data_IF_045002165726
#
_entry.id   IF_045002165726
#
_cell.length_a   1.000
_cell.length_b   1.000
_cell.length_c   1.000
_cell.angle_alpha   90.00
_cell.angle_beta   90.00
_cell.angle_gamma   90.00
#
_symmetry.space_group_name_H-M   'P 1'
#
loop_
_entity.id
_entity.type
_entity.pdbx_description
1 polymer ?
#
# COMPACT_ATOMS: atom_id res chain seq x y z
N UNK A 1 -20.70 -4.68 28.30
CA UNK A 1 -20.57 -3.63 27.46
C UNK A 1 -19.86 -2.66 27.78
N UNK A 2 -17.95 -2.72 27.17
CA UNK A 2 -17.26 -2.03 27.40
C UNK A 2 -17.42 -0.68 27.12
N UNK A 3 -17.11 0.40 27.99
CA UNK A 3 -18.12 1.96 27.10
C UNK A 3 -16.75 2.86 26.39
N UNK A 4 -17.62 3.64 25.33
CA UNK A 4 -16.91 3.92 23.90
C UNK A 4 -15.98 4.83 24.52
N UNK A 5 -15.87 5.76 25.67
CA UNK A 5 -15.17 7.21 25.88
C UNK A 5 -13.62 7.05 25.56
N UNK A 6 -13.43 6.02 26.02
CA UNK A 6 -11.75 5.49 26.33
C UNK A 6 -10.80 6.10 24.75
N UNK A 7 -11.66 6.13 23.50
CA UNK A 7 -11.08 6.14 22.45
C UNK A 7 -10.49 7.53 21.94
N UNK A 8 -10.94 8.49 22.61
CA UNK A 8 -11.00 9.98 22.39
C UNK A 8 -9.52 10.11 22.65
N UNK A 9 -8.28 9.87 22.40
CA UNK A 9 -6.99 10.71 22.24
C UNK A 9 -6.93 11.19 21.01
N UNK A 10 -6.93 12.15 19.95
CA UNK A 10 -6.60 12.94 19.23
C UNK A 10 -5.28 12.52 18.56
N UNK A 11 -5.64 12.42 17.10
CA UNK A 11 -4.11 11.51 16.21
C UNK A 11 -3.15 12.15 16.55
N UNK A 12 -3.09 13.34 16.71
CA UNK A 12 -1.77 14.17 17.28
C UNK A 12 -1.24 13.41 18.63
N UNK A 13 -1.26 13.06 19.56
CA UNK A 13 -1.01 12.84 20.94
C UNK A 13 -0.34 11.42 20.42
N UNK A 14 -1.27 10.80 19.25
CA UNK A 14 -0.91 9.13 19.30
C UNK A 14 0.58 8.74 18.39
N UNK A 15 0.74 10.10 17.71
CA UNK A 15 1.85 10.29 16.53
C UNK A 15 3.39 10.85 17.57
N UNK A 16 2.98 11.26 19.19
CA UNK A 16 4.12 11.21 19.94
C UNK A 16 4.35 10.20 20.89
N UNK A 17 3.35 9.22 20.64
CA UNK A 17 4.05 7.92 21.47
C UNK A 17 4.42 6.84 20.54
N UNK A 18 4.91 7.60 19.15
CA UNK A 18 6.00 6.98 18.43
C UNK A 18 7.40 6.59 18.72
N UNK A 19 7.31 7.77 20.23
CA UNK A 19 9.31 7.58 20.43
C UNK A 19 9.20 6.37 21.44
N UNK A 20 7.84 6.13 21.85
CA UNK A 20 8.18 4.59 23.41
C UNK A 20 9.04 3.13 22.05
N UNK A 21 9.80 2.66 22.81
CA UNK A 21 10.74 1.29 21.99
C UNK A 21 9.24 0.50 21.55
N UNK A 22 8.59 0.20 22.25
CA UNK A 22 7.43 -0.50 22.12
C UNK A 22 6.59 -0.14 20.59
N UNK A 23 6.07 0.92 20.56
CA UNK A 23 5.30 0.89 19.77
C UNK A 23 6.41 1.22 18.33
N UNK A 24 7.35 1.49 18.36
CA UNK A 24 8.48 1.88 17.07
C UNK A 24 8.63 -0.05 16.64
N UNK A 25 9.10 -0.70 17.67
CA UNK A 25 9.10 -2.02 17.07
C UNK A 25 7.89 -2.47 15.90
N UNK A 26 6.65 -2.16 17.03
CA UNK A 26 5.12 -2.80 15.84
C UNK A 26 4.94 -2.00 14.70
N UNK A 27 5.54 -0.70 14.67
CA UNK A 27 5.81 0.08 13.67
C UNK A 27 7.00 -0.82 12.21
N UNK A 28 8.09 -1.41 12.90
CA UNK A 28 9.05 -1.71 12.21
C UNK A 28 8.69 -3.01 12.18
N UNK A 29 8.01 -3.48 11.87
CA UNK A 29 7.41 -5.33 12.11
C UNK A 29 6.33 -4.96 10.95
N UNK A 30 5.43 -3.94 11.27
CA UNK A 30 4.69 -3.80 10.19
C UNK A 30 5.35 -3.13 8.81
N UNK A 31 6.14 -2.52 8.61
CA UNK A 31 6.75 -2.18 7.07
C UNK A 31 7.50 -3.05 6.82
N UNK A 32 8.59 -4.40 7.47
CA UNK A 32 9.23 -5.20 7.02
C UNK A 32 8.35 -6.34 6.65
N UNK A 33 6.77 -6.76 7.25
CA UNK A 33 6.39 -7.24 6.88
C UNK A 33 5.18 -6.95 5.23
N UNK A 34 4.79 -5.93 5.64
CA UNK A 34 4.05 -5.07 4.15
C UNK A 34 5.00 -5.09 3.17
N UNK A 35 6.35 -4.28 3.28
CA UNK A 35 6.90 -3.33 2.51
C UNK A 35 7.73 -4.76 2.23
N UNK A 36 8.91 -4.76 2.99
CA UNK A 36 10.09 -5.70 2.66
C UNK A 36 9.77 -6.66 1.64
N UNK A 37 8.69 -7.98 2.42
CA UNK A 37 8.93 -9.29 2.07
C UNK A 37 7.73 -9.04 0.72
N UNK A 38 7.28 -8.10 0.24
CA UNK A 38 6.49 -7.98 -0.46
C UNK A 38 7.00 -7.37 -1.85
N UNK A 39 8.13 -6.98 -1.97
CA UNK A 39 9.31 -6.78 -2.85
C UNK A 39 9.41 -7.34 -3.73
N UNK A 40 9.82 -8.48 -3.99
CA UNK A 40 10.36 -9.45 -4.88
C UNK A 40 9.15 -9.29 -5.86
N UNK A 41 7.58 -9.78 -5.23
CA UNK A 41 6.93 -9.84 -5.67
C UNK A 41 6.01 -8.66 -6.70
N UNK A 42 6.66 -7.47 -6.05
CA UNK A 42 6.14 -6.65 -6.63
C UNK A 42 6.68 -6.08 -7.52
N UNK A 43 8.44 -6.38 -7.78
CA UNK A 43 9.11 -5.77 -8.72
C UNK A 43 8.99 -6.59 -10.10
N UNK A 44 8.68 -8.23 -9.69
CA UNK A 44 8.14 -9.08 -10.97
C UNK A 44 6.84 -8.90 -11.33
N UNK A 45 6.23 -8.25 -10.71
CA UNK A 45 4.72 -7.99 -11.39
C UNK A 45 4.98 -6.61 -12.17
N UNK A 46 6.06 -5.66 -11.62
CA UNK A 46 6.13 -4.58 -12.46
C UNK A 46 7.33 -4.26 -13.73
N UNK A 47 8.38 -5.61 -13.44
CA UNK A 47 8.87 -6.17 -14.63
C UNK A 47 7.90 -6.43 -15.71
N UNK A 48 6.92 -7.45 -15.60
CA UNK A 48 6.16 -8.35 -16.28
C UNK A 48 5.06 -7.08 -17.36
N UNK A 49 4.39 -6.20 -16.10
CA UNK A 49 3.58 -5.28 -17.09
C UNK A 49 4.43 -4.21 -17.96
N UNK A 50 5.46 -4.06 -17.51
CA UNK A 50 5.97 -3.26 -18.15
C UNK A 50 6.40 -3.96 -20.10
N UNK A 51 6.72 -4.84 -19.41
CA UNK A 51 6.87 -5.41 -20.93
C UNK A 51 5.41 -5.39 -21.86
N UNK A 52 4.48 -5.92 -21.37
CA UNK A 52 3.28 -6.03 -21.77
C UNK A 52 2.72 -4.71 -22.11
N UNK A 53 2.82 -3.83 -21.34
CA UNK A 53 2.18 -2.70 -21.78
C UNK A 53 2.67 -1.83 -23.20
N UNK A 54 3.85 -1.88 -23.02
CA UNK A 54 5.01 -1.43 -24.05
C UNK A 54 4.50 -2.30 -25.01
N UNK A 55 4.74 -3.48 -25.30
CA UNK A 55 4.61 -4.48 -26.37
C UNK A 55 3.26 -3.49 -27.19
N UNK A 56 2.15 -3.44 -26.54
CA UNK A 56 0.63 -2.82 -26.74
C UNK A 56 0.65 -1.71 -27.13
N UNK A 57 1.43 -0.80 -26.76
CA UNK A 57 2.21 0.72 -27.32
C UNK A 57 2.45 1.09 -28.73
N UNK A 58 3.19 -0.30 -28.77
CA UNK A 58 4.38 -0.18 -29.70
C UNK A 58 3.27 -0.36 -30.78
N UNK A 59 2.34 -1.67 -30.84
CA UNK A 59 1.50 -2.14 -31.81
C UNK A 59 0.39 -1.13 -31.77
N UNK A 60 0.34 -0.10 -31.53
CA UNK A 60 -1.10 0.73 -31.16
C UNK A 60 -0.56 1.77 -31.94
N UNK A 61 0.79 2.68 -31.73
CA UNK A 61 1.24 3.98 -31.92
C UNK A 61 2.25 3.81 -32.91
N UNK A 62 2.41 2.45 -33.49
CA UNK A 62 3.50 2.95 -34.66
C UNK A 62 5.00 3.54 -34.50
N UNK A 63 6.02 2.73 -34.27
CA UNK A 63 7.28 2.48 -34.03
C UNK A 63 7.72 3.89 -33.64
N UNK A 64 7.27 5.04 -33.03
CA UNK A 64 8.06 5.87 -32.02
C UNK A 64 8.04 5.39 -30.94
N UNK A 65 9.51 4.67 -30.73
CA UNK A 65 9.69 3.84 -29.38
C UNK A 65 9.79 4.65 -28.08
N UNK A 66 9.99 6.64 -28.55
CA UNK A 66 10.02 7.28 -27.23
C UNK A 66 9.00 7.71 -26.94
N UNK A 67 7.53 7.63 -28.14
CA UNK A 67 6.93 7.68 -27.18
C UNK A 67 6.03 7.09 -26.78
N UNK A 68 5.98 5.77 -27.15
CA UNK A 68 5.34 4.38 -26.03
C UNK A 68 6.12 4.49 -24.68
N UNK A 69 7.32 4.86 -24.45
CA UNK A 69 8.50 4.84 -23.09
C UNK A 69 7.67 6.09 -22.50
N UNK A 70 7.28 7.18 -23.10
CA UNK A 70 6.97 8.22 -22.64
C UNK A 70 5.50 8.09 -21.59
N UNK A 71 4.75 7.54 -22.58
CA UNK A 71 3.11 6.87 -22.65
C UNK A 71 3.13 5.91 -21.33
N UNK A 72 4.12 5.02 -21.25
CA UNK A 72 4.27 3.61 -20.11
C UNK A 72 4.29 4.57 -19.15
N UNK A 73 5.58 5.76 -18.87
CA UNK A 73 6.04 6.90 -18.21
C UNK A 73 4.52 6.98 -17.24
N UNK A 74 3.58 7.77 -18.24
CA UNK A 74 2.48 8.52 -17.76
C UNK A 74 1.71 7.78 -17.41
N UNK A 75 1.48 6.61 -18.01
CA UNK A 75 0.39 5.55 -16.96
C UNK A 75 1.12 5.22 -16.07
N UNK A 76 2.15 4.66 -15.81
CA UNK A 76 2.74 3.78 -15.18
C UNK A 76 3.01 4.93 -13.55
N UNK A 77 3.27 5.73 -13.43
CA UNK A 77 3.16 6.98 -12.44
C UNK A 77 2.03 7.52 -12.34
N UNK A 78 1.03 7.93 -13.11
CA UNK A 78 -0.29 8.24 -12.80
C UNK A 78 -1.00 7.28 -12.06
N UNK A 79 -0.88 5.84 -12.20
CA UNK A 79 -2.24 5.02 -12.32
C UNK A 79 -1.75 3.69 -11.77
N UNK A 80 -1.09 3.07 -12.90
CA UNK A 80 -0.70 1.77 -12.45
C UNK A 80 0.02 0.92 -11.31
N UNK A 81 1.10 2.24 -11.06
CA UNK A 81 1.92 1.68 -9.98
C UNK A 81 1.34 2.29 -8.15
N UNK A 82 0.34 3.45 -7.88
CA UNK A 82 -0.29 3.49 -6.56
C UNK A 82 -1.27 2.44 -7.03
N UNK A 83 -2.13 1.98 -7.86
CA UNK A 83 -3.19 1.14 -7.50
C UNK A 83 -2.71 -0.08 -7.49
N UNK A 84 -1.79 -1.06 -8.34
CA UNK A 84 -1.24 -2.21 -7.61
C UNK A 84 -0.43 -2.47 -6.60
N UNK A 85 0.13 -1.73 -6.34
CA UNK A 85 0.94 -1.60 -4.86
C UNK A 85 -0.38 -1.93 -3.88
N UNK A 86 -1.13 -0.77 -4.12
CA UNK A 86 -2.29 -1.05 -2.96
C UNK A 86 -3.22 -1.70 -3.13
N UNK A 87 -3.82 -2.43 -4.19
CA UNK A 87 -4.04 -3.92 -4.17
C UNK A 87 -3.77 -5.11 -3.75
N UNK A 88 -2.44 -5.27 -3.98
CA UNK A 88 -1.65 -6.32 -3.40
C UNK A 88 -1.58 -6.01 -1.56
N UNK A 89 -0.94 -5.18 -1.49
CA UNK A 89 -1.29 -4.75 0.18
C UNK A 89 -2.41 -5.30 0.96
N UNK A 90 -3.55 -4.56 -0.06
CA UNK A 90 -5.18 -5.34 0.44
C UNK A 90 -5.45 -6.18 1.21
N UNK A 91 -4.83 -7.43 0.04
CA UNK A 91 -4.80 -8.92 -0.69
C UNK A 91 -4.12 -9.75 0.89
N UNK A 92 -3.07 -8.92 0.59
CA UNK A 92 -1.73 -9.83 1.72
C UNK A 92 -1.55 -8.72 3.43
N UNK A 93 -2.02 -8.04 3.18
CA UNK A 93 -1.53 -7.11 4.61
C UNK A 93 -2.94 -6.88 5.05
N UNK A 94 -3.88 -6.18 4.24
CA UNK A 94 -5.05 -6.07 4.94
C UNK A 94 -5.42 -7.24 5.67
N UNK A 95 -5.66 -8.44 5.48
CA UNK A 95 -5.91 -9.43 5.55
C UNK A 95 -5.29 -9.81 7.19
N UNK A 96 -4.20 -9.98 6.72
CA UNK A 96 -2.95 -9.99 7.99
C UNK A 96 -3.68 -9.21 9.60
N UNK A 97 -3.26 -7.99 9.15
CA UNK A 97 -3.84 -7.28 10.20
C UNK A 97 -4.71 -7.40 10.56
N UNK A 98 -6.26 -7.16 9.78
CA UNK A 98 -7.75 -7.82 10.43
C UNK A 98 -7.86 -8.80 11.23
N UNK A 99 -6.90 -9.86 11.14
CA UNK A 99 -7.19 -11.11 11.70
C UNK A 99 -6.09 -11.19 13.01
N UNK A 100 -5.17 -10.46 12.78
CA UNK A 100 -4.22 -10.26 14.25
C UNK A 100 -5.05 -9.57 15.00
N UNK A 101 -5.79 -8.46 14.77
CA UNK A 101 -6.88 -7.65 15.31
C UNK A 101 -7.71 -8.58 15.92
N UNK A 102 -8.58 -9.11 15.36
CA UNK A 102 -9.50 -10.10 15.99
C UNK A 102 -8.94 -11.66 16.45
N UNK A 103 -7.78 -11.91 16.26
CA UNK A 103 -7.23 -12.52 17.41
C UNK A 103 -7.07 -12.16 18.69
N UNK A 104 -6.25 -11.18 18.86
CA UNK A 104 -6.68 -10.38 20.07
C UNK A 104 -7.56 -9.92 20.67
N UNK A 105 -8.62 -9.99 20.20
CA UNK A 105 -10.20 -9.75 20.29
C UNK A 105 -10.52 -10.99 21.14
N UNK A 106 -10.27 -11.80 20.72
CA UNK A 106 -11.17 -13.16 20.67
C UNK A 106 -10.16 -13.78 22.04
N UNK A 107 -8.84 -13.54 22.27
CA UNK A 107 -8.17 -13.98 23.32
C UNK A 107 -8.41 -12.98 24.57
N UNK A 108 -9.22 -11.73 24.40
CA UNK A 108 -9.04 -10.97 25.79
C UNK A 108 -7.99 -10.22 25.68
N UNK A 109 -6.87 -10.80 24.86
CA UNK A 109 -5.65 -9.50 24.75
C UNK A 109 -5.67 -8.00 25.01
N UNK A 110 -7.23 -7.68 23.91
CA UNK A 110 -7.46 -6.07 24.06
C UNK A 110 -7.97 -5.43 25.15
N UNK A 111 -8.80 -6.14 25.92
CA UNK A 111 -9.06 -5.98 27.28
C UNK A 111 -8.42 -5.75 28.51
N UNK A 112 -6.97 -6.72 28.32
CA UNK A 112 -5.72 -6.64 28.88
C UNK A 112 -5.22 -5.36 29.07
N UNK A 113 -4.83 -4.74 27.80
CA UNK A 113 -4.07 -3.62 27.15
C UNK A 113 -4.95 -2.51 27.87
N UNK A 114 -6.53 -2.37 28.28
CA UNK A 114 -6.96 -0.93 28.29
C UNK A 114 -6.97 -1.72 30.13
N UNK A 115 -6.97 -2.97 30.80
CA UNK A 115 -7.04 -2.57 32.24
C UNK A 115 -5.30 -1.98 32.24
N UNK A 116 -4.46 -2.20 32.02
CA UNK A 116 -2.62 -1.90 32.17
C UNK A 116 -3.02 -0.27 31.90
N UNK A 117 -4.12 0.36 31.88
CA UNK A 117 -4.24 1.79 31.06
C UNK A 117 -3.19 1.95 29.56
N UNK A 118 -3.12 0.68 29.00
CA UNK A 118 -2.84 1.35 27.44
C UNK A 118 -3.50 1.53 26.38
N UNK A 119 -3.41 2.96 25.23
CA UNK A 119 -4.16 3.27 24.68
C UNK A 119 -4.28 2.09 23.31
N UNK A 120 -4.76 1.56 23.14
CA UNK A 120 -5.14 0.78 21.95
C UNK A 120 -4.93 1.93 20.78
N UNK A 121 -5.18 2.96 20.55
CA UNK A 121 -4.98 3.95 19.17
C UNK A 121 -3.31 3.69 18.97
N UNK A 122 -3.04 4.48 19.79
CA UNK A 122 -1.65 4.65 19.78
C UNK A 122 -0.97 3.19 19.75
N UNK A 123 -0.79 2.08 20.42
CA UNK A 123 -0.53 1.08 20.62
C UNK A 123 -0.40 -0.08 19.64
N UNK A 124 -1.58 0.04 18.60
CA UNK A 124 -1.94 -0.93 18.05
C UNK A 124 -1.97 -0.14 16.57
N UNK A 125 -3.39 0.54 16.15
CA UNK A 125 -3.67 1.22 15.26
C UNK A 125 -2.49 2.64 14.52
N UNK A 126 -1.81 3.41 15.07
CA UNK A 126 -1.22 4.15 14.49
C UNK A 126 -0.51 3.60 14.08
N UNK A 127 0.83 2.43 14.46
CA UNK A 127 2.13 2.03 13.88
C UNK A 127 1.31 1.10 12.81
N UNK A 128 0.43 0.65 12.73
CA UNK A 128 -0.32 -0.01 11.84
C UNK A 128 -0.30 0.89 10.01
N UNK A 129 -1.60 1.80 10.89
CA UNK A 129 -1.55 2.88 9.69
C UNK A 129 -0.16 3.26 9.16
N UNK A 130 0.54 4.01 10.02
CA UNK A 130 1.90 4.44 9.61
C UNK A 130 2.71 3.69 8.66
N UNK A 131 3.02 2.00 9.08
CA UNK A 131 3.37 0.87 8.49
C UNK A 131 2.95 0.43 7.23
N UNK A 132 1.71 0.27 6.97
CA UNK A 132 1.35 0.07 5.42
C UNK A 132 1.31 1.46 4.57
N UNK A 133 1.17 2.69 5.16
CA UNK A 133 0.71 4.27 4.12
C UNK A 133 2.54 4.05 3.73
N UNK A 134 3.40 3.70 4.72
CA UNK A 134 5.19 3.78 4.11
C UNK A 134 5.22 2.60 3.35
N UNK A 135 5.09 1.89 3.40
CA UNK A 135 4.90 0.66 2.64
C UNK A 135 4.51 0.54 1.46
N UNK A 136 3.19 0.78 1.07
CA UNK A 136 2.17 1.62 0.34
C UNK A 136 3.20 2.24 -0.78
N UNK A 137 3.73 3.40 -0.11
CA UNK A 137 4.36 4.57 -0.69
C UNK A 137 5.48 4.17 -1.29
N UNK A 138 6.29 3.56 -0.67
CA UNK A 138 7.54 2.55 -0.99
C UNK A 138 7.64 1.23 -1.90
N UNK A 139 6.51 1.05 -2.23
CA UNK A 139 6.60 -0.54 -2.67
C UNK A 139 5.51 0.19 -4.43
N UNK A 140 5.00 1.59 -4.58
CA UNK A 140 4.69 2.13 -5.55
C UNK A 140 5.90 2.38 -6.28
N UNK A 141 6.62 3.51 -5.99
CA UNK A 141 7.94 3.40 -6.47
C UNK A 141 8.75 2.44 -7.02
N UNK A 142 8.59 1.56 -5.93
CA UNK A 142 9.55 0.23 -6.45
C UNK A 142 8.67 -0.41 -7.54
N UNK A 143 7.66 -0.51 -7.72
CA UNK A 143 6.86 -1.15 -8.62
C UNK A 143 6.75 0.11 -10.10
N UNK A 144 6.15 1.15 -10.16
CA UNK A 144 6.83 2.27 -11.38
C UNK A 144 8.06 2.02 -12.02
N UNK A 145 9.61 2.35 -11.07
CA UNK A 145 10.70 1.66 -11.80
C UNK A 145 10.99 0.37 -12.34
N UNK A 146 10.07 -0.32 -11.77
CA UNK A 146 10.25 -2.06 -12.72
C UNK A 146 9.39 -1.92 -13.48
N UNK A 147 8.47 -1.07 -13.49
CA UNK A 147 7.53 -1.28 -14.68
C UNK A 147 8.60 -0.29 -15.94
N UNK A 148 9.16 0.42 -15.74
CA UNK A 148 10.15 1.45 -16.72
C UNK A 148 11.34 0.18 -16.95
N UNK A 149 11.53 -0.04 -16.28
CA UNK A 149 12.57 -1.79 -16.60
C UNK A 149 12.71 -2.75 -17.57
N UNK A 150 11.08 -3.08 -17.02
CA UNK A 150 10.57 -4.41 -17.57
C UNK A 150 10.34 -3.40 -19.11
N UNK A 151 9.71 -2.25 -19.48
CA UNK A 151 9.35 -1.88 -20.80
C UNK A 151 10.86 -1.40 -21.35
N UNK A 152 11.57 -0.94 -21.05
CA UNK A 152 12.60 -0.40 -21.81
C UNK A 152 13.48 -1.97 -22.37
N UNK A 153 13.14 -2.74 -21.24
CA UNK A 153 14.93 -3.89 -21.92
C UNK A 153 13.87 -4.63 -22.48
N UNK A 154 12.48 -4.75 -22.49
CA UNK A 154 11.48 -5.85 -23.73
C UNK A 154 11.11 -5.07 -24.98
N UNK A 155 11.51 -3.90 -24.91
CA UNK A 155 11.05 -2.81 -26.05
C UNK A 155 12.14 -2.20 -27.16
N UNK A 156 13.66 -2.69 -26.37
CA UNK A 156 15.21 -2.38 -26.89
C UNK A 156 15.25 -3.28 -27.83
N UNK A 157 15.43 -4.31 -28.16
CA UNK A 157 16.03 -5.37 -29.16
C UNK A 157 17.18 -4.94 -28.18
N UNK A 158 18.53 -5.60 -29.29
CA UNK A 158 19.56 -5.34 -28.88
C UNK A 158 20.48 -3.92 -28.35
N UNK A 159 19.47 -2.55 -28.28
CA UNK A 159 20.38 -1.61 -27.90
C UNK A 159 19.54 -1.12 -26.66
N UNK A 160 20.04 -1.73 -26.13
CA UNK A 160 19.29 -1.40 -24.10
C UNK A 160 19.87 -0.80 -23.61
N UNK A 161 21.81 -0.38 -23.75
CA UNK A 161 22.22 0.63 -23.51
C UNK A 161 21.48 1.99 -23.17
N UNK A 162 21.51 2.40 -24.57
CA UNK A 162 21.06 3.99 -24.57
C UNK A 162 19.61 4.19 -24.21
N UNK A 163 18.53 2.96 -24.31
CA UNK A 163 17.29 3.30 -23.53
C UNK A 163 17.48 3.55 -21.99
N UNK A 164 18.09 2.61 -21.58
CA UNK A 164 17.96 2.59 -20.00
C UNK A 164 18.70 3.83 -19.26
N UNK A 165 19.48 4.58 -20.36
CA UNK A 165 20.58 5.90 -19.90
C UNK A 165 19.36 6.71 -19.95
N UNK A 166 18.60 6.69 -20.98
CA UNK A 166 17.14 7.78 -20.92
C UNK A 166 16.12 7.92 -19.95
N UNK A 167 16.39 6.90 -19.77
CA UNK A 167 14.48 7.01 -18.44
C UNK A 167 14.53 8.12 -17.84
N UNK A 168 15.41 8.78 -17.57
CA UNK A 168 15.36 10.37 -16.54
C UNK A 168 14.74 11.17 -17.52
N UNK A 169 14.65 11.38 -18.92
CA UNK A 169 13.98 12.11 -20.04
C UNK A 169 12.43 12.38 -19.43
N UNK A 170 12.00 10.85 -19.09
CA UNK A 170 10.65 10.80 -18.91
C UNK A 170 10.35 11.13 -17.65
N UNK A 171 10.79 11.00 -17.09
CA UNK A 171 10.24 11.43 -15.18
C UNK A 171 9.99 12.66 -14.78
N UNK A 172 9.36 12.79 -14.47
CA UNK A 172 8.97 14.17 -14.01
C UNK A 172 8.99 14.44 -12.79
N UNK A 173 9.49 15.01 -11.56
CA UNK A 173 9.56 14.72 -10.15
C UNK A 173 8.35 15.08 -9.43
N UNK A 174 7.20 16.32 -10.46
CA UNK A 174 6.05 15.92 -10.12
C UNK A 174 4.88 14.70 -10.02
N UNK A 175 5.72 13.93 -10.91
CA UNK A 175 4.60 12.38 -11.46
C UNK A 175 5.50 11.42 -10.61
N UNK A 176 6.30 11.58 -9.71
CA UNK A 176 6.84 10.72 -8.70
C UNK A 176 6.30 11.05 -7.67
N UNK A 177 5.74 12.40 -7.06
CA UNK A 177 5.23 12.92 -6.16
C UNK A 177 3.70 12.44 -5.96
N UNK A 178 3.43 12.74 -6.86
CA UNK A 178 1.64 12.72 -7.01
C UNK A 178 1.58 10.99 -7.56
N UNK A 179 2.70 10.36 -7.58
CA UNK A 179 2.98 8.84 -7.66
C UNK A 179 2.50 8.23 -6.20
N UNK A 180 3.73 8.73 -5.26
CA UNK A 180 3.61 8.73 -3.96
C UNK A 180 2.45 9.02 -3.00
N UNK A 181 2.22 9.83 -3.38
CA UNK A 181 0.55 10.83 -2.81
C UNK A 181 -0.14 10.05 -2.81
N UNK A 182 -0.59 9.14 -4.33
CA UNK A 182 -1.19 8.64 -4.47
C UNK A 182 -1.42 7.24 -3.14
N UNK A 183 -0.01 6.76 -3.26
CA UNK A 183 -0.04 5.51 -3.08
C UNK A 183 0.02 5.73 -1.69
N UNK A 184 0.49 6.78 -0.56
CA UNK A 184 0.48 6.75 0.45
C UNK A 184 -1.27 6.70 0.90
N UNK A 185 -1.75 7.85 0.21
CA UNK A 185 -3.39 7.84 0.78
C UNK A 185 -3.88 6.34 0.22
N UNK A 186 -3.77 5.58 -0.57
CA UNK A 186 -4.96 4.21 -0.78
C UNK A 186 -3.84 3.13 0.72
N UNK A 187 -2.80 3.72 0.70
CA UNK A 187 -2.36 2.38 1.91
C UNK A 187 -2.67 3.15 3.26
N UNK A 188 -3.06 4.50 3.65
CA UNK A 188 -3.95 4.35 5.09
C UNK A 188 -5.23 4.13 4.64
N UNK A 189 -6.03 4.36 3.58
CA UNK A 189 -6.99 3.65 3.47
C UNK A 189 -7.58 2.63 3.64
N UNK A 190 -6.60 1.77 3.05
CA UNK A 190 -6.79 0.31 3.32
C UNK A 190 -6.47 0.01 4.86
N UNK A 191 -5.40 0.62 5.35
CA UNK A 191 -5.26 0.30 6.68
C UNK A 191 -6.18 0.61 7.59
N UNK A 192 -6.68 1.79 7.69
CA UNK A 192 -7.75 2.20 7.99
C UNK A 192 -9.17 1.38 8.04
N UNK A 193 -8.99 0.77 7.40
CA UNK A 193 -10.20 -0.07 6.88
C UNK A 193 -10.12 -2.05 7.74
N UNK A 194 -8.82 -2.35 7.55
CA UNK A 194 -8.70 -2.93 8.37
C UNK A 194 -8.44 -3.30 9.69
N UNK A 195 -7.98 -1.88 10.03
CA UNK A 195 -7.54 -2.04 11.67
C UNK A 195 -9.77 -1.83 12.10
N UNK A 196 -10.37 -1.34 11.43
CA UNK A 196 -11.28 -0.98 11.79
C UNK A 196 -11.97 -2.78 11.82
N UNK A 197 -11.90 -3.13 10.90
CA UNK A 197 -12.74 -4.49 10.49
C UNK A 197 -12.45 -5.75 11.95
N UNK A 198 -10.99 -5.68 11.94
CA UNK A 198 -10.46 -6.29 13.10
C UNK A 198 -11.13 -5.89 14.33
N UNK A 199 -10.80 -4.65 14.43
CA UNK A 199 -11.30 -4.22 16.27
C UNK A 199 -13.04 -4.12 16.37
N UNK A 200 -13.73 -4.23 15.25
CA UNK A 200 -15.14 -4.47 15.46
C UNK A 200 -15.51 -6.11 15.33
N UNK A 201 -14.37 -6.81 14.91
CA UNK A 201 -15.40 -8.19 15.05
C UNK A 201 -15.71 -8.61 16.32
N UNK A 202 -16.67 -9.67 16.78
CA UNK A 202 -16.83 -9.97 17.91
C UNK A 202 -16.05 -11.00 18.55
N UNK A 203 -16.54 -11.27 20.05
CA UNK A 203 -14.88 -11.71 20.66
C UNK A 203 -14.91 -13.30 20.59
N UNK A 204 -15.41 -14.05 19.08
CA UNK A 204 -15.13 -15.09 18.63
C UNK A 204 -14.16 -15.93 17.74
N UNK A 205 -13.47 -16.92 17.79
CA UNK A 205 -12.25 -17.47 17.29
C UNK A 205 -12.77 -17.55 15.70
N UNK A 206 -14.31 -17.77 15.39
CA UNK A 206 -14.61 -17.76 14.26
C UNK A 206 -14.76 -16.49 13.51
N UNK A 207 -14.83 -15.96 13.99
CA UNK A 207 -14.93 -14.32 13.25
C UNK A 207 -13.61 -13.74 12.63
N UNK A 208 -12.37 -14.53 12.98
CA UNK A 208 -11.30 -14.25 12.97
C UNK A 208 -10.94 -14.02 11.41
N UNK A 209 -11.15 -15.53 10.41
CA UNK A 209 -11.39 -15.39 8.91
C UNK A 209 -12.72 -14.52 8.34
N UNK A 210 -13.46 -14.04 8.81
CA UNK A 210 -14.74 -13.16 8.33
C UNK A 210 -14.28 -11.66 8.23
N UNK A 211 -13.40 -10.92 9.47
CA UNK A 211 -12.56 -9.89 9.15
C UNK A 211 -11.80 -9.85 8.54
N UNK A 212 -10.92 -10.93 8.68
CA UNK A 212 -9.88 -10.55 7.30
C UNK A 212 -10.68 -10.54 6.06
N UNK A 213 -11.76 -11.81 5.58
CA UNK A 213 -12.26 -11.45 4.31
C UNK A 213 -12.92 -9.83 4.51
N UNK A 214 -13.67 -9.34 5.51
CA UNK A 214 -14.59 -8.19 5.13
C UNK A 214 -13.67 -6.85 5.24
N UNK A 215 -12.51 -6.97 5.73
CA UNK A 215 -10.86 -5.79 5.61
C UNK A 215 -10.55 -6.15 4.00
N UNK A 216 -10.29 -7.05 3.36
CA UNK A 216 -9.96 -7.02 2.07
C UNK A 216 -10.73 -6.78 1.01
N UNK A 217 -12.19 -6.88 1.03
CA UNK A 217 -13.14 -6.63 0.50
C UNK A 217 -13.28 -5.20 0.61
N UNK A 218 -13.51 -4.62 2.06
CA UNK A 218 -13.86 -2.98 1.78
C UNK A 218 -12.97 -2.24 1.66
N UNK A 219 -11.58 -3.13 1.80
CA UNK A 219 -10.18 -2.24 1.81
C UNK A 219 -10.15 -2.06 0.27
N UNK A 220 -10.28 -3.01 -0.44
CA UNK A 220 -10.16 -3.44 -2.11
C UNK A 220 -11.47 -2.10 -2.53
N UNK A 221 -12.33 -2.18 -2.17
CA UNK A 221 -13.35 -0.98 -2.24
C UNK A 221 -13.31 0.29 -2.33
N UNK A 222 -12.41 0.53 -0.77
CA UNK A 222 -12.38 1.57 -0.70
C UNK A 222 -10.75 2.27 -1.11
N UNK A 223 -9.72 1.96 -1.55
CA UNK A 223 -8.83 1.70 -2.38
C UNK A 223 -9.28 2.31 -3.91
N UNK A 224 -10.46 1.48 -4.51
CA UNK A 224 -11.04 2.27 -6.09
C UNK A 224 -11.92 3.43 -5.71
N UNK A 225 -12.51 3.33 -5.04
CA UNK A 225 -13.19 4.53 -4.89
C UNK A 225 -12.18 5.62 -4.69
N UNK A 226 -11.18 5.55 -3.58
CA UNK A 226 -9.98 7.04 -3.43
C UNK A 226 -9.81 7.36 -4.61
N UNK A 227 -9.30 5.85 -5.54
CA UNK A 227 -8.23 6.07 -6.61
C UNK A 227 -9.48 7.12 -7.97
N UNK A 228 -10.90 6.56 -8.42
CA UNK A 228 -11.69 7.45 -9.27
C UNK A 228 -11.91 8.60 -8.46
N UNK A 229 -11.71 8.96 -7.13
CA UNK A 229 -11.48 10.68 -6.58
C UNK A 229 -10.82 11.54 -6.82
N UNK A 230 -9.18 10.53 -6.69
CA UNK A 230 -7.92 11.68 -6.73
C UNK A 230 -8.12 11.53 -8.59
N UNK A 231 -8.23 11.03 -9.46
CA UNK A 231 -8.55 10.92 -11.31
C UNK A 231 -9.30 12.06 -11.14
N UNK A 232 -10.70 12.16 -10.48
CA UNK A 232 -11.34 13.82 -11.25
C UNK A 232 -10.67 15.35 -10.47
N UNK A 233 -9.65 14.52 -9.36
CA UNK A 233 -9.12 16.08 -8.87
C UNK A 233 -8.07 16.41 -9.78
N UNK A 234 -7.11 15.43 -10.41
CA UNK A 234 -6.16 16.05 -11.65
C UNK A 234 -6.50 16.41 -12.83
#
# INVERSE_FOLDING_TARGET
>A
MLPLPAYSRTLLQSIADLRRPAVRRVLFKQIYFTGVEALLLIVLIGFSLGGIVVSQLHDQYGQSREASLRLLADISFGELAPLFAALLLVARSSSAVASELAAMKAHGELDSLVEMGIPLSSYLVVPRLLGMTISSAALALYLSLSIMLGGALLSSGWDVGYQVFQLDRFLRPGMILLSVGKAALFGFMAAAVACRMGLVARPYVTEIPKASSRAVMRGMLAVFVTDFLCVLAS
#
